data_IF_802777724091
#
_entry.id   IF_802777724091
#
_cell.length_a   1.000
_cell.length_b   1.000
_cell.length_c   1.000
_cell.angle_alpha   90.00
_cell.angle_beta   90.00
_cell.angle_gamma   90.00
#
_symmetry.space_group_name_H-M   'P 1'
#
loop_
_entity.id
_entity.type
_entity.pdbx_description
1 polymer ?
#
# COMPACT_ATOMS: atom_id res chain seq x y z
N UNK A 1 8.80 39.38 39.37
CA UNK A 1 7.90 38.75 37.46
C UNK A 1 8.03 37.57 37.98
N UNK A 2 6.80 36.97 38.27
CA UNK A 2 6.41 35.40 38.61
C UNK A 2 7.69 34.51 37.24
N UNK A 3 8.22 33.90 38.03
CA UNK A 3 8.99 32.50 37.39
C UNK A 3 7.85 31.57 36.84
N UNK A 4 6.63 31.47 36.88
CA UNK A 4 5.51 30.64 36.11
C UNK A 4 5.46 31.05 34.60
N UNK A 5 5.40 32.67 34.38
CA UNK A 5 5.82 32.99 32.87
C UNK A 5 6.47 32.35 31.96
N UNK A 6 7.96 32.02 32.75
CA UNK A 6 8.97 31.49 32.21
C UNK A 6 8.87 30.18 31.79
N UNK A 7 8.19 29.31 32.47
CA UNK A 7 7.70 28.05 32.30
C UNK A 7 6.94 27.59 30.95
N UNK A 8 6.07 28.65 30.58
CA UNK A 8 4.92 28.32 30.22
C UNK A 8 5.06 27.65 28.41
N UNK A 9 6.64 28.14 28.06
CA UNK A 9 6.83 27.66 26.50
C UNK A 9 7.86 26.13 26.75
N UNK A 10 8.30 26.15 28.35
CA UNK A 10 8.73 24.51 28.26
C UNK A 10 7.39 23.55 28.16
N UNK A 11 6.01 23.43 28.83
CA UNK A 11 5.05 22.95 28.86
C UNK A 11 5.06 22.62 27.11
N UNK A 12 4.91 24.03 26.82
CA UNK A 12 4.65 24.08 25.06
C UNK A 12 5.13 23.10 24.47
N UNK A 13 6.54 23.24 23.93
CA UNK A 13 8.05 22.47 23.63
C UNK A 13 7.57 20.95 23.96
N UNK A 14 6.89 20.15 25.23
CA UNK A 14 7.18 19.30 25.35
C UNK A 14 5.16 18.55 24.78
N UNK A 15 3.95 19.44 24.72
CA UNK A 15 3.11 18.81 24.25
C UNK A 15 3.46 18.54 22.39
N UNK A 16 3.88 19.86 22.17
CA UNK A 16 4.42 20.10 20.45
C UNK A 16 4.89 19.19 20.36
N UNK A 17 6.25 18.29 21.11
CA UNK A 17 6.92 17.35 20.76
C UNK A 17 6.57 16.14 20.54
N UNK A 18 5.31 15.88 21.76
CA UNK A 18 4.43 14.39 21.89
C UNK A 18 3.83 14.42 20.35
N UNK A 19 3.33 15.44 20.05
CA UNK A 19 2.16 15.86 18.98
C UNK A 19 2.65 15.51 17.55
N UNK A 20 3.66 16.11 17.60
CA UNK A 20 4.94 15.77 16.05
C UNK A 20 4.91 14.15 16.25
N UNK A 21 5.58 14.11 17.10
CA UNK A 21 5.90 12.60 16.91
C UNK A 21 4.85 11.41 16.93
N UNK A 22 3.81 11.62 17.46
CA UNK A 22 2.62 10.76 16.72
C UNK A 22 2.69 11.14 15.25
N UNK A 23 2.38 12.01 14.86
CA UNK A 23 2.37 12.59 13.41
C UNK A 23 3.35 12.00 12.46
N UNK A 24 4.68 11.86 13.18
CA UNK A 24 5.63 10.99 12.39
C UNK A 24 5.97 9.77 12.65
N UNK A 25 5.44 8.88 13.64
CA UNK A 25 4.74 7.93 14.12
C UNK A 25 4.01 7.37 12.75
N UNK A 26 3.14 7.89 12.58
CA UNK A 26 1.93 7.48 11.80
C UNK A 26 2.23 7.65 10.28
N UNK A 27 3.21 8.88 9.83
CA UNK A 27 3.50 9.20 8.52
C UNK A 27 4.35 7.72 7.99
N UNK A 28 5.23 7.80 9.16
CA UNK A 28 6.30 6.63 8.80
C UNK A 28 5.68 5.04 8.81
N UNK A 29 4.72 5.32 9.02
CA UNK A 29 3.42 3.64 8.78
C UNK A 29 2.56 3.53 7.66
N UNK A 30 2.51 4.64 6.84
CA UNK A 30 2.13 4.88 5.34
C UNK A 30 0.50 5.22 5.98
N UNK A 31 -0.01 6.44 6.79
CA UNK A 31 -0.94 7.33 7.16
C UNK A 31 -0.99 8.35 6.15
N UNK A 32 -2.08 8.07 5.77
CA UNK A 32 -2.36 9.16 5.32
C UNK A 32 -2.47 10.62 5.35
N UNK A 33 -2.14 11.77 4.87
CA UNK A 33 -1.98 13.54 5.22
C UNK A 33 -3.24 13.59 6.60
N UNK A 34 -4.78 13.47 5.50
CA UNK A 34 -5.53 14.01 6.75
C UNK A 34 -5.57 12.97 8.19
N UNK A 35 -5.33 11.66 7.87
CA UNK A 35 -5.37 10.86 9.00
C UNK A 35 -4.24 11.30 10.47
N UNK A 36 -3.19 11.43 9.82
CA UNK A 36 -1.93 12.30 10.60
C UNK A 36 -2.53 13.58 11.15
N UNK A 37 -3.13 14.44 10.06
CA UNK A 37 -3.50 15.96 10.66
C UNK A 37 -5.18 15.32 12.57
N UNK A 38 -5.71 14.01 11.66
CA UNK A 38 -6.38 14.35 12.77
C UNK A 38 -5.85 13.95 14.27
N UNK A 39 -5.22 13.04 13.76
CA UNK A 39 -4.01 12.37 15.20
C UNK A 39 -3.69 13.24 15.69
N UNK A 40 -2.99 14.00 14.83
CA UNK A 40 -2.02 15.28 15.71
C UNK A 40 -3.33 16.53 16.94
N UNK A 41 -4.14 16.75 16.00
CA UNK A 41 -5.42 17.83 16.69
C UNK A 41 -6.05 16.66 17.78
N UNK A 42 -6.18 15.66 17.81
CA UNK A 42 -6.55 14.70 18.41
C UNK A 42 -5.48 14.75 20.18
N UNK A 43 -4.73 14.29 19.92
CA UNK A 43 -3.78 14.55 20.46
C UNK A 43 -3.17 15.88 21.52
N UNK A 44 -3.38 16.86 19.99
CA UNK A 44 -3.18 18.15 20.91
C UNK A 44 -4.05 18.92 21.56
N UNK A 45 -5.23 18.52 21.37
CA UNK A 45 -6.78 19.10 22.16
C UNK A 45 -6.42 18.09 23.63
N UNK A 46 -6.12 16.80 23.71
CA UNK A 46 -6.08 15.70 25.13
C UNK A 46 -4.88 16.93 25.73
N UNK A 47 -4.02 17.22 25.48
CA UNK A 47 -2.65 17.68 25.59
C UNK A 47 -3.22 19.35 26.40
N UNK A 48 -4.11 19.60 26.28
CA UNK A 48 -4.58 21.21 26.20
C UNK A 48 -3.90 22.15 25.37
N UNK A 49 -3.42 21.73 24.27
CA UNK A 49 -3.70 22.66 23.32
C UNK A 49 -4.83 23.20 22.67
N UNK A 50 -5.23 24.67 22.11
CA UNK A 50 -5.79 25.40 21.59
C UNK A 50 -6.08 24.70 19.97
N UNK A 51 -5.19 24.77 19.22
CA UNK A 51 -4.98 24.24 17.83
C UNK A 51 -3.41 23.75 17.26
N UNK A 52 -3.81 23.06 17.02
CA UNK A 52 -2.39 22.26 15.82
C UNK A 52 -3.07 22.23 14.25
N UNK A 53 -2.18 22.62 13.78
CA UNK A 53 -2.14 22.77 12.23
C UNK A 53 -1.14 22.35 11.54
N UNK A 54 -1.10 21.11 10.80
CA UNK A 54 -0.19 20.76 10.25
C UNK A 54 0.06 20.83 8.86
N UNK A 55 1.46 20.95 8.01
CA UNK A 55 1.03 20.42 6.64
C UNK A 55 1.77 19.21 6.48
N UNK A 56 1.55 18.37 5.59
CA UNK A 56 2.18 16.68 5.65
C UNK A 56 2.33 16.67 4.02
N UNK A 57 3.56 16.10 3.91
CA UNK A 57 4.37 15.57 2.49
C UNK A 57 4.25 13.91 2.86
N UNK A 58 5.17 13.51 2.16
CA UNK A 58 5.60 11.65 1.94
C UNK A 58 6.28 11.82 3.43
N UNK A 59 7.24 12.40 3.05
CA UNK A 59 8.45 12.59 4.43
C UNK A 59 8.73 13.32 5.31
N UNK A 60 7.84 14.67 5.42
CA UNK A 60 7.94 15.90 6.45
C UNK A 60 7.00 15.79 6.69
N UNK A 61 6.52 16.75 8.13
CA UNK A 61 5.90 17.73 8.76
C UNK A 61 5.80 18.50 9.13
N UNK A 62 5.25 19.97 8.73
CA UNK A 62 5.58 20.86 9.39
C UNK A 62 4.12 21.57 10.15
N UNK A 63 4.65 21.28 11.58
CA UNK A 63 3.08 21.94 12.46
C UNK A 63 3.46 22.84 13.04
N UNK A 64 2.26 23.75 13.39
CA UNK A 64 1.89 24.78 14.16
C UNK A 64 1.05 24.61 15.65
N UNK A 65 1.91 24.24 16.88
CA UNK A 65 0.64 24.26 17.83
C UNK A 65 0.81 25.44 18.51
N UNK A 66 -0.78 25.61 19.30
CA UNK A 66 -1.19 27.33 20.04
C UNK A 66 -1.30 26.75 21.19
N UNK A 67 -1.17 27.54 22.00
CA UNK A 67 -1.67 27.49 23.58
C UNK A 67 -1.65 29.28 23.88
N UNK A 68 -3.05 29.64 24.40
CA UNK A 68 -3.21 30.79 24.42
C UNK A 68 -2.52 31.86 23.11
N UNK A 69 -1.91 33.07 23.79
CA UNK A 69 -1.37 33.70 22.66
C UNK A 69 0.02 33.21 21.93
N UNK A 70 0.77 32.02 23.01
CA UNK A 70 1.89 31.65 22.20
C UNK A 70 1.55 30.14 21.49
N UNK A 71 2.54 30.23 20.01
CA UNK A 71 2.49 29.55 19.63
C UNK A 71 3.96 28.96 18.95
N UNK A 72 3.88 27.83 18.71
CA UNK A 72 5.25 27.18 18.44
C UNK A 72 5.12 26.43 16.90
N UNK A 73 5.96 26.70 16.02
CA UNK A 73 6.26 25.89 14.86
C UNK A 73 7.51 25.16 14.79
N UNK A 74 7.25 23.77 14.31
CA UNK A 74 8.25 22.82 14.35
C UNK A 74 8.26 22.02 12.66
N UNK A 75 9.37 21.33 12.45
CA UNK A 75 9.68 20.84 11.27
C UNK A 75 9.97 19.26 11.97
N UNK A 76 9.56 18.40 11.33
CA UNK A 76 9.90 16.95 11.88
C UNK A 76 9.89 16.15 9.89
N UNK A 77 10.86 15.25 10.07
CA UNK A 77 11.04 14.12 8.91
C UNK A 77 11.24 12.84 9.02
N UNK A 78 10.45 12.30 8.17
CA UNK A 78 10.58 10.88 8.53
C UNK A 78 11.25 10.31 7.82
N UNK A 79 12.42 9.28 8.45
CA UNK A 79 13.83 8.86 8.00
C UNK A 79 13.66 7.60 6.50
N UNK A 80 12.04 7.09 6.62
CA UNK A 80 11.44 5.88 5.99
C UNK A 80 10.53 6.18 5.09
N UNK A 81 9.64 5.56 4.76
CA UNK A 81 8.22 5.56 3.85
C UNK A 81 8.52 4.08 4.00
N UNK A 82 7.64 3.78 4.63
CA UNK A 82 7.19 2.25 4.75
C UNK A 82 5.61 2.03 4.55
N UNK A 83 5.45 0.84 5.12
CA UNK A 83 3.73 0.82 5.63
C UNK A 83 4.10 -0.52 6.88
N UNK A 84 2.77 -0.10 8.18
CA UNK A 84 3.13 -1.15 9.49
C UNK A 84 1.56 -0.63 10.02
N UNK A 85 0.85 -1.31 9.07
CA UNK A 85 -0.57 -1.58 9.96
C UNK A 85 -0.96 -1.62 10.99
N UNK A 86 0.00 -2.47 11.78
CA UNK A 86 -0.21 -3.12 13.19
C UNK A 86 0.21 -1.52 13.71
N UNK A 87 1.25 -0.85 13.75
CA UNK A 87 1.29 0.51 14.13
C UNK A 87 0.23 1.45 14.01
N UNK A 88 0.00 1.63 12.96
CA UNK A 88 -1.27 2.18 12.81
C UNK A 88 -2.39 2.18 13.52
N UNK A 89 -2.97 0.89 13.78
CA UNK A 89 -3.46 0.34 14.72
C UNK A 89 -3.60 0.52 16.12
N UNK A 90 -2.10 0.41 16.35
CA UNK A 90 -1.32 0.70 18.22
C UNK A 90 -1.92 2.73 18.18
N UNK A 91 -1.03 3.39 17.41
CA UNK A 91 -1.41 4.53 17.07
C UNK A 91 -3.44 5.48 16.91
N UNK A 92 -3.88 4.82 15.92
CA UNK A 92 -4.95 4.83 16.62
C UNK A 92 -6.42 4.93 17.65
N UNK A 93 -5.62 3.72 18.08
CA UNK A 93 -5.98 3.25 19.81
C UNK A 93 -5.59 4.27 20.75
N UNK A 94 -4.63 4.29 20.68
CA UNK A 94 -3.98 5.63 21.74
C UNK A 94 -4.39 6.65 21.38
N UNK A 95 -4.78 7.69 19.90
CA UNK A 95 -4.94 8.75 19.98
C UNK A 95 -7.17 8.69 20.21
N UNK A 96 -7.35 7.27 19.78
CA UNK A 96 -9.25 7.67 20.85
C UNK A 96 -9.54 7.03 22.07
N UNK A 97 -8.38 6.88 22.74
CA UNK A 97 -8.17 6.82 24.56
C UNK A 97 -7.86 7.91 25.46
N UNK A 98 -7.16 8.22 24.80
CA UNK A 98 -6.89 10.04 25.35
C UNK A 98 -7.55 10.50 26.04
N UNK A 99 -7.69 10.71 26.84
CA UNK A 99 -8.81 11.44 28.09
C UNK A 99 -8.50 13.57 27.87
N UNK A 100 -8.74 14.29 28.02
CA UNK A 100 -8.72 15.33 28.14
C UNK A 100 -7.82 15.49 29.60
N UNK A 101 -7.04 16.57 29.38
CA UNK A 101 -5.62 16.53 30.67
C UNK A 101 -4.87 15.65 31.29
N UNK A 102 -4.58 14.53 29.80
CA UNK A 102 -3.15 13.79 30.03
C UNK A 102 -2.28 14.98 30.02
N UNK A 103 -1.03 13.77 30.86
CA UNK A 103 0.20 14.44 30.51
C UNK A 103 1.32 14.11 29.10
N UNK A 104 2.02 15.23 29.13
CA UNK A 104 3.35 14.63 27.30
C UNK A 104 3.62 13.86 27.92
N UNK A 105 4.12 13.32 29.49
CA UNK A 105 5.24 12.69 29.69
C UNK A 105 4.28 10.67 29.48
N UNK A 106 3.00 10.89 29.72
CA UNK A 106 2.57 9.81 29.65
C UNK A 106 1.98 9.03 28.38
N UNK A 107 1.44 9.95 27.50
CA UNK A 107 1.72 10.34 26.13
C UNK A 107 2.92 9.17 25.36
N UNK A 108 4.02 9.82 25.59
CA UNK A 108 5.61 9.62 25.54
C UNK A 108 6.08 8.46 25.55
N UNK A 109 5.03 8.08 26.56
CA UNK A 109 5.81 6.60 27.22
C UNK A 109 5.04 5.77 26.72
N UNK A 110 3.63 5.90 26.47
CA UNK A 110 2.86 5.13 25.08
C UNK A 110 3.59 4.85 23.90
N UNK A 111 3.54 6.11 23.44
CA UNK A 111 4.49 5.89 22.41
C UNK A 111 5.95 5.07 21.96
N UNK A 112 6.60 5.22 23.15
CA UNK A 112 7.82 4.92 23.69
C UNK A 112 7.49 3.02 23.41
N UNK A 113 6.66 2.26 23.90
CA UNK A 113 6.09 1.07 23.56
C UNK A 113 5.22 0.77 22.15
N UNK A 114 4.74 1.89 21.67
CA UNK A 114 4.50 1.53 20.41
C UNK A 114 5.77 1.34 19.29
N UNK A 115 6.77 1.78 19.69
CA UNK A 115 7.86 2.62 18.97
C UNK A 115 8.40 1.18 19.15
N UNK A 116 8.47 0.70 20.15
CA UNK A 116 9.53 -0.72 20.26
C UNK A 116 9.12 -2.15 19.76
N UNK A 117 7.75 -2.04 19.67
CA UNK A 117 6.56 -3.02 18.85
C UNK A 117 7.63 -3.73 18.27
N UNK A 118 7.97 -4.90 17.53
CA UNK A 118 8.58 -5.51 16.77
C UNK A 118 7.36 -5.85 16.00
N UNK A 119 7.68 -5.78 14.34
CA UNK A 119 7.02 -6.80 13.52
C UNK A 119 6.71 -7.99 14.08
N UNK A 120 5.33 -7.98 13.47
CA UNK A 120 4.16 -9.38 13.67
C UNK A 120 4.82 -10.50 12.96
N UNK A 121 5.79 -10.11 11.47
CA UNK A 121 5.88 -11.47 11.03
C UNK A 121 7.32 -11.55 10.52
N UNK A 122 8.28 -12.23 11.13
CA UNK A 122 9.16 -13.04 10.92
C UNK A 122 9.83 -12.92 9.38
N UNK A 123 11.29 -12.54 8.87
CA UNK A 123 11.53 -12.10 7.94
C UNK A 123 11.17 -13.57 6.37
N UNK A 124 11.30 -14.69 6.51
CA UNK A 124 10.78 -16.12 6.02
C UNK A 124 9.59 -15.71 5.98
N UNK A 125 8.37 -15.55 6.86
CA UNK A 125 7.07 -15.70 6.88
C UNK A 125 6.68 -14.54 5.88
N UNK A 126 7.11 -13.68 6.32
CA UNK A 126 6.85 -12.36 5.20
C UNK A 126 7.36 -12.78 3.39
N UNK A 127 8.39 -13.13 3.51
CA UNK A 127 8.46 -13.49 1.49
C UNK A 127 7.95 -14.80 1.64
N UNK A 128 7.39 -15.27 2.03
CA UNK A 128 6.52 -16.81 1.96
C UNK A 128 5.12 -16.10 1.93
N UNK A 129 4.64 -15.33 2.51
CA UNK A 129 2.79 -14.78 2.03
C UNK A 129 3.30 -13.34 1.18
N UNK A 130 4.10 -12.99 0.99
CA UNK A 130 4.36 -11.86 -0.60
C UNK A 130 4.83 -12.97 -1.41
N UNK A 131 5.52 -14.46 -1.81
CA UNK A 131 5.85 -15.37 -2.97
C UNK A 131 3.57 -16.05 -3.21
N UNK A 132 3.18 -16.03 -1.89
CA UNK A 132 1.60 -16.60 -1.99
C UNK A 132 0.88 -15.53 -2.39
N UNK A 133 0.83 -14.04 -2.19
CA UNK A 133 0.48 -13.21 -2.65
C UNK A 133 0.68 -12.88 -4.45
N UNK A 134 1.89 -13.09 -4.75
CA UNK A 134 2.52 -12.80 -5.96
C UNK A 134 1.89 -14.40 -6.85
N UNK A 135 1.83 -15.45 -6.69
CA UNK A 135 1.28 -16.51 -6.90
C UNK A 135 0.18 -16.44 -7.57
N UNK A 136 -0.91 -15.94 -6.03
CA UNK A 136 -2.39 -15.72 -6.39
C UNK A 136 -2.79 -14.64 -7.75
N UNK A 137 -1.85 -13.74 -7.63
CA UNK A 137 -1.62 -12.75 -8.70
C UNK A 137 -1.16 -13.12 -10.32
N UNK A 138 -0.64 -14.01 -10.30
CA UNK A 138 -0.34 -14.97 -11.57
C UNK A 138 -1.37 -15.62 -12.09
N UNK A 139 -2.57 -16.15 -10.55
CA UNK A 139 -2.95 -17.14 -11.71
C UNK A 139 -4.28 -16.22 -11.82
N UNK A 140 -4.69 -15.11 -11.34
CA UNK A 140 -6.05 -14.12 -11.87
C UNK A 140 -5.04 -13.11 -12.69
N UNK A 141 -4.13 -13.20 -13.66
CA UNK A 141 -3.74 -12.86 -15.14
C UNK A 141 -3.28 -13.51 -15.74
N UNK A 142 -4.15 -15.45 -15.80
CA UNK A 142 -4.44 -16.22 -16.79
C UNK A 142 -3.19 -16.81 -15.95
N UNK A 143 -2.11 -16.97 -15.24
CA UNK A 143 -1.17 -18.06 -15.27
C UNK A 143 -1.61 -19.44 -14.92
N UNK A 144 -0.96 -20.25 -15.33
CA UNK A 144 -1.30 -21.73 -15.07
C UNK A 144 -0.83 -22.21 -13.62
N UNK A 145 -0.80 -23.80 -13.37
CA UNK A 145 -0.15 -24.04 -12.24
C UNK A 145 1.45 -23.95 -12.18
N UNK A 146 1.83 -24.22 -13.37
CA UNK A 146 3.38 -24.03 -13.40
C UNK A 146 3.68 -22.28 -13.31
N UNK A 147 3.26 -21.44 -13.38
CA UNK A 147 3.56 -20.56 -13.28
C UNK A 147 3.07 -19.66 -11.97
N UNK A 148 2.01 -20.23 -11.17
CA UNK A 148 1.31 -20.20 -10.03
C UNK A 148 2.65 -20.43 -9.06
N UNK A 149 3.32 -21.82 -9.21
CA UNK A 149 4.08 -22.55 -7.81
C UNK A 149 5.18 -21.71 -8.33
N UNK A 150 5.79 -21.36 -9.53
CA UNK A 150 6.97 -20.57 -9.64
C UNK A 150 7.32 -19.48 -9.63
N UNK A 151 5.95 -18.35 -9.58
CA UNK A 151 5.96 -17.21 -9.05
C UNK A 151 6.23 -17.29 -7.43
N UNK A 152 5.75 -17.97 -6.72
CA UNK A 152 5.68 -18.33 -5.90
C UNK A 152 7.01 -18.32 -4.93
N UNK A 153 7.73 -19.07 -5.16
CA UNK A 153 9.46 -19.20 -4.90
C UNK A 153 10.08 -18.12 -5.84
N UNK A 154 10.13 -17.12 -6.98
CA UNK A 154 10.69 -16.09 -7.25
C UNK A 154 10.20 -14.96 -6.61
N UNK A 155 8.81 -14.76 -6.19
CA UNK A 155 8.70 -13.30 -5.49
C UNK A 155 8.55 -13.58 -3.71
N UNK A 156 8.72 -14.74 -3.39
CA UNK A 156 9.59 -15.23 -2.06
C UNK A 156 10.94 -14.46 -1.80
N UNK A 157 12.18 -15.20 -2.88
CA UNK A 157 13.27 -14.53 -3.35
C UNK A 157 13.78 -13.23 -3.16
N UNK A 158 12.53 -12.98 -4.10
CA UNK A 158 12.94 -11.18 -4.09
C UNK A 158 12.63 -10.34 -3.02
N UNK A 159 11.30 -10.96 -2.17
CA UNK A 159 11.41 -10.20 -1.49
C UNK A 159 12.23 -10.65 0.09
N UNK A 160 12.54 -11.58 -0.01
CA UNK A 160 13.99 -12.03 0.88
C UNK A 160 15.14 -10.89 0.72
N UNK A 161 15.52 -10.81 -0.45
CA UNK A 161 16.52 -10.03 -1.01
C UNK A 161 15.82 -8.51 -0.68
N UNK A 162 15.10 -8.35 -0.90
CA UNK A 162 14.74 -6.52 -0.72
C UNK A 162 14.77 -6.29 1.11
N UNK A 163 14.34 -7.20 1.73
CA UNK A 163 14.28 -7.45 3.12
C UNK A 163 15.87 -7.37 3.81
N UNK A 164 16.53 -7.99 3.40
CA UNK A 164 17.92 -8.34 3.77
C UNK A 164 18.98 -6.74 3.42
N UNK A 165 18.50 -6.70 2.15
CA UNK A 165 19.45 -5.22 1.70
C UNK A 165 18.55 -3.86 2.54
N UNK A 166 17.33 -3.67 2.56
CA UNK A 166 17.16 -2.81 3.21
C UNK A 166 17.22 -2.35 4.69
N UNK A 167 17.56 -3.95 5.37
CA UNK A 167 17.95 -4.14 6.87
C UNK A 167 19.06 -3.43 7.51
N UNK A 168 20.45 -3.55 5.51
CA UNK A 168 21.85 -3.11 5.04
C UNK A 168 21.50 -1.91 5.48
N UNK A 169 20.60 -1.13 4.97
CA UNK A 169 20.81 0.38 5.07
C UNK A 169 20.93 0.83 3.39
N UNK A 170 20.45 -0.19 2.15
CA UNK A 170 21.00 0.17 1.16
C UNK A 170 19.91 1.00 0.49
N UNK A 171 19.68 2.36 -0.49
CA UNK A 171 18.98 2.68 -0.89
C UNK A 171 17.77 2.00 -1.94
N UNK A 172 16.57 2.10 -1.17
CA UNK A 172 15.26 1.60 -1.71
C UNK A 172 15.20 1.45 -2.81
N UNK A 173 15.38 2.37 -3.78
CA UNK A 173 15.64 2.45 -5.55
C UNK A 173 16.48 1.27 -5.86
N UNK A 174 17.60 1.68 -5.41
CA UNK A 174 18.01 0.37 -5.88
C UNK A 174 17.92 -1.33 -5.29
N UNK A 175 17.45 -1.35 -3.74
CA UNK A 175 17.45 -2.48 -3.61
C UNK A 175 15.81 -2.63 -4.09
N UNK A 176 14.89 -2.06 -4.77
CA UNK A 176 13.42 -2.65 -5.70
C UNK A 176 14.74 -3.01 -6.52
N UNK A 177 14.97 -2.32 -7.58
CA UNK A 177 15.90 -2.99 -8.65
C UNK A 177 16.52 -4.44 -8.66
N UNK A 178 17.40 -4.59 -7.51
CA UNK A 178 17.92 -5.74 -7.47
C UNK A 178 16.77 -6.81 -6.82
N UNK A 179 15.71 -6.35 -6.05
CA UNK A 179 14.69 -7.34 -5.89
C UNK A 179 13.64 -7.96 -7.01
N UNK A 180 13.68 -7.10 -7.90
CA UNK A 180 13.05 -7.21 -9.09
C UNK A 180 13.81 -8.23 -9.93
N UNK A 181 15.56 -7.77 -10.52
CA UNK A 181 15.72 -8.70 -11.09
C UNK A 181 16.07 -9.99 -10.85
N UNK A 182 16.00 -10.16 -8.92
CA UNK A 182 16.21 -11.58 -8.26
C UNK A 182 15.08 -12.47 -8.67
N UNK A 183 13.88 -11.74 -8.53
CA UNK A 183 12.68 -12.12 -8.53
C UNK A 183 12.22 -13.11 -9.97
N UNK A 184 12.43 -12.05 -11.23
CA UNK A 184 12.93 -12.27 -12.34
C UNK A 184 13.66 -13.20 -12.67
N UNK A 185 14.79 -13.36 -12.57
CA UNK A 185 15.81 -14.18 -12.80
C UNK A 185 15.79 -15.71 -12.34
N UNK A 186 15.17 -15.86 -10.77
CA UNK A 186 14.83 -16.75 -10.06
C UNK A 186 13.85 -17.96 -10.78
N UNK A 187 12.49 -16.78 -11.71
CA UNK A 187 11.20 -17.61 -12.40
C UNK A 187 11.64 -18.17 -13.38
N UNK A 188 12.77 -17.40 -14.39
CA UNK A 188 13.06 -17.74 -15.49
C UNK A 188 13.99 -18.95 -15.95
N UNK A 189 14.94 -18.97 -14.82
CA UNK A 189 15.90 -19.98 -14.01
C UNK A 189 15.35 -21.57 -13.77
N UNK A 190 13.90 -21.48 -13.04
CA UNK A 190 13.36 -22.32 -12.49
C UNK A 190 12.73 -23.08 -13.96
N UNK A 191 12.00 -22.26 -14.66
CA UNK A 191 10.80 -22.56 -15.75
C UNK A 191 11.94 -22.91 -16.86
N UNK A 192 12.70 -22.53 -17.32
CA UNK A 192 13.97 -22.68 -18.21
C UNK A 192 14.64 -24.63 -17.82
N UNK A 193 15.37 -24.94 -16.12
CA UNK A 193 15.17 -26.12 -15.82
C UNK A 193 14.18 -26.85 -15.92
N UNK A 194 12.66 -26.76 -15.58
CA UNK A 194 11.56 -27.29 -16.26
C UNK A 194 11.53 -27.85 -17.25
N UNK A 195 11.86 -26.72 -18.37
CA UNK A 195 11.79 -27.29 -19.59
C UNK A 195 12.76 -28.28 -20.18
N UNK A 196 13.87 -27.75 -19.83
CA UNK A 196 15.31 -28.69 -20.34
C UNK A 196 15.02 -29.71 -19.30
N UNK A 197 14.44 -30.39 -18.50
CA UNK A 197 14.47 -31.19 -17.79
C UNK A 197 13.08 -31.96 -18.07
N UNK A 198 12.07 -31.64 -19.55
CA UNK A 198 11.16 -32.36 -19.56
C UNK A 198 9.80 -32.32 -19.05
N UNK A 199 9.43 -31.55 -17.85
CA UNK A 199 9.16 -31.25 -17.03
C UNK A 199 7.49 -30.56 -17.48
N UNK A 200 7.90 -29.48 -18.70
CA UNK A 200 6.80 -29.18 -19.31
C UNK A 200 7.62 -28.51 -20.41
N UNK A 201 6.39 -28.76 -21.52
CA UNK A 201 6.24 -28.80 -22.86
C UNK A 201 6.58 -27.42 -23.65
N UNK A 202 6.52 -26.29 -22.99
CA UNK A 202 6.37 -24.79 -23.33
C UNK A 202 7.35 -24.11 -22.45
N UNK A 203 7.75 -23.28 -22.63
CA UNK A 203 8.74 -22.26 -21.94
C UNK A 203 7.51 -21.04 -21.24
N UNK A 204 6.96 -21.39 -20.25
CA UNK A 204 5.82 -20.34 -19.04
C UNK A 204 6.44 -18.66 -19.07
N UNK A 205 6.32 -17.98 -19.76
CA UNK A 205 7.33 -16.80 -20.60
C UNK A 205 6.24 -15.52 -19.04
N UNK A 206 5.31 -15.97 -19.29
CA UNK A 206 4.21 -14.87 -19.32
C UNK A 206 4.44 -14.33 -17.19
N UNK A 207 4.61 -15.33 -16.20
CA UNK A 207 4.85 -15.53 -15.07
C UNK A 207 6.03 -14.43 -14.20
N UNK A 208 7.04 -14.11 -14.91
CA UNK A 208 8.51 -13.23 -14.57
C UNK A 208 7.31 -12.13 -13.71
N UNK A 209 7.01 -11.42 -15.08
CA UNK A 209 5.79 -9.94 -14.76
C UNK A 209 5.22 -9.95 -12.97
N UNK A 210 4.28 -11.22 -13.22
CA UNK A 210 3.92 -11.19 -11.74
C UNK A 210 4.48 -11.96 -10.53
N UNK A 211 6.26 -12.36 -10.57
CA UNK A 211 6.97 -12.49 -9.66
C UNK A 211 7.63 -10.96 -9.06
N UNK A 212 7.25 -10.34 -9.40
CA UNK A 212 7.55 -8.54 -9.20
C UNK A 212 6.56 -7.97 -8.82
N UNK A 213 5.10 -8.09 -9.42
CA UNK A 213 4.23 -7.34 -8.58
C UNK A 213 4.09 -6.89 -7.07
N UNK A 214 4.60 -7.80 -6.15
CA UNK A 214 5.04 -7.05 -4.62
C UNK A 214 5.90 -6.18 -4.50
N UNK A 215 6.52 -5.72 -5.77
CA UNK A 215 7.37 -4.06 -5.66
C UNK A 215 6.28 -3.19 -6.16
N UNK A 216 5.05 -3.24 -6.84
CA UNK A 216 4.37 -2.39 -7.19
C UNK A 216 3.86 -1.74 -5.88
N UNK A 217 3.95 -0.14 -5.80
CA UNK A 217 3.81 0.33 -4.47
C UNK A 217 2.51 0.78 -4.55
N UNK A 218 1.15 -0.39 -4.10
CA UNK A 218 0.07 -0.30 -4.67
C UNK A 218 -0.40 0.75 -3.13
N UNK A 219 0.23 0.72 -1.79
CA UNK A 219 -0.09 1.44 -0.72
C UNK A 219 -0.23 3.22 -0.72
N UNK A 220 1.32 3.17 -1.02
CA UNK A 220 1.40 5.08 -1.65
C UNK A 220 0.51 5.25 -3.09
N UNK A 221 0.84 4.82 -3.55
CA UNK A 221 -0.45 4.74 -5.34
C UNK A 221 -1.95 5.34 -4.42
N UNK A 222 -2.79 4.37 -3.86
CA UNK A 222 -4.27 4.40 -3.36
C UNK A 222 -4.14 5.71 -2.42
N UNK A 223 -2.99 6.12 -1.16
CA UNK A 223 -3.11 7.04 -0.52
C UNK A 223 -2.64 8.28 -0.99
N UNK A 224 -1.80 8.07 -1.94
CA UNK A 224 -1.98 9.38 -2.68
C UNK A 224 -2.99 10.32 -3.86
N UNK A 225 -3.48 8.98 -4.10
CA UNK A 225 -5.01 9.14 -5.11
C UNK A 225 -6.18 9.25 -4.13
N UNK A 226 -5.96 9.37 -3.02
CA UNK A 226 -7.61 9.54 -1.82
C UNK A 226 -6.38 11.10 -0.93
N UNK A 227 -5.54 11.36 -1.22
CA UNK A 227 -4.90 12.89 -0.51
C UNK A 227 -5.47 13.55 -1.54
N UNK A 228 -5.05 13.53 -2.83
CA UNK A 228 -5.26 13.78 -4.33
C UNK A 228 -7.20 14.32 -4.38
N UNK A 229 -8.10 13.50 -3.96
CA UNK A 229 -9.12 13.29 -3.69
C UNK A 229 -9.91 14.40 -2.74
N UNK A 230 -8.67 14.58 -1.64
CA UNK A 230 -9.39 15.92 -0.95
C UNK A 230 -8.43 17.25 -1.04
N UNK A 231 -8.08 17.85 -2.55
CA UNK A 231 -7.43 18.67 -2.54
C UNK A 231 -6.14 18.99 -1.88
N UNK A 232 -5.31 17.54 -1.40
CA UNK A 232 -3.87 17.58 -0.35
C UNK A 232 -3.60 17.02 -1.64
N UNK A 233 -2.92 18.55 -2.80
CA UNK A 233 -1.97 18.34 -3.58
C UNK A 233 -0.52 18.24 -2.91
N UNK A 234 0.00 18.46 -2.24
CA UNK A 234 1.20 18.85 -1.76
C UNK A 234 1.40 16.87 -1.40
N UNK A 235 0.41 16.61 -0.51
CA UNK A 235 0.50 15.10 0.16
C UNK A 235 -0.01 14.23 -1.16
N UNK A 236 -0.62 14.45 -1.98
CA UNK A 236 -0.64 13.80 -2.87
C UNK A 236 0.15 13.25 -4.30
N UNK A 237 0.95 14.79 -4.81
CA UNK A 237 1.89 14.50 -5.65
C UNK A 237 3.67 14.19 -5.37
N UNK A 238 3.26 14.52 -3.65
CA UNK A 238 4.61 13.94 -3.53
C UNK A 238 4.57 12.04 -3.19
N UNK A 239 3.43 11.75 -2.90
CA UNK A 239 2.91 10.40 -2.27
C UNK A 239 3.72 9.88 -4.00
N UNK A 240 2.59 10.56 -5.27
CA UNK A 240 2.68 9.88 -6.52
C UNK A 240 4.35 10.20 -7.09
N UNK A 241 5.23 11.01 -6.87
CA UNK A 241 6.08 10.98 -7.45
C UNK A 241 6.80 10.00 -6.90
N UNK A 242 7.04 9.75 -5.13
CA UNK A 242 7.48 8.22 -4.25
C UNK A 242 7.21 6.98 -5.06
N UNK A 243 5.72 7.25 -5.23
CA UNK A 243 5.23 5.67 -5.83
C UNK A 243 5.65 5.49 -7.55
N UNK A 244 5.57 6.36 -8.24
CA UNK A 244 6.43 6.87 -9.88
C UNK A 244 7.96 6.27 -9.69
N UNK A 245 8.90 6.56 -8.87
CA UNK A 245 10.11 6.15 -9.07
C UNK A 245 10.37 5.06 -8.55
N UNK A 246 9.69 4.24 -7.61
CA UNK A 246 9.82 2.75 -7.13
C UNK A 246 8.92 2.04 -8.79
N UNK A 247 8.14 2.52 -8.85
CA UNK A 247 7.96 1.38 -10.02
C UNK A 247 8.74 2.08 -11.49
N UNK A 248 9.29 2.63 -11.36
CA UNK A 248 10.14 2.83 -12.62
C UNK A 248 11.50 1.85 -12.59
N UNK A 249 11.95 2.40 -11.06
CA UNK A 249 13.32 1.02 -10.48
C UNK A 249 12.98 -0.01 -10.75
N UNK A 250 11.74 -0.87 -10.45
CA UNK A 250 10.96 -1.79 -10.98
C UNK A 250 11.18 -2.24 -12.09
N UNK A 251 10.19 -1.44 -12.87
CA UNK A 251 9.98 -1.88 -14.51
C UNK A 251 11.16 -1.77 -15.29
N UNK A 252 12.05 -1.20 -15.18
CA UNK A 252 13.52 -1.08 -15.70
C UNK A 252 14.15 -2.18 -15.68
N UNK A 253 14.41 -2.13 -14.19
CA UNK A 253 15.36 -3.67 -13.94
C UNK A 253 14.43 -4.90 -14.53
N UNK A 254 13.33 -5.50 -14.63
CA UNK A 254 12.04 -6.37 -15.06
C UNK A 254 12.71 -6.04 -16.48
N UNK A 255 12.59 -4.81 -17.53
CA UNK A 255 12.97 -4.85 -19.09
C UNK A 255 13.92 -5.43 -19.20
N UNK A 256 15.12 -4.97 -18.50
CA UNK A 256 16.85 -5.35 -18.48
C UNK A 256 16.86 -6.51 -18.44
N UNK A 257 16.25 -7.30 -17.36
CA UNK A 257 16.44 -8.95 -17.38
C UNK A 257 15.34 -9.73 -18.81
N UNK A 258 14.53 -8.92 -19.07
CA UNK A 258 13.90 -9.39 -20.50
C UNK A 258 14.51 -8.93 -21.61
N UNK A 259 15.00 -8.11 -21.68
CA UNK A 259 15.99 -7.87 -22.98
C UNK A 259 17.34 -8.90 -23.24
N UNK A 260 17.81 -8.54 -22.32
CA UNK A 260 18.86 -9.67 -22.14
C UNK A 260 18.30 -11.56 -22.70
N UNK A 261 16.93 -11.61 -21.90
CA UNK A 261 16.72 -13.36 -22.14
C UNK A 261 15.92 -13.28 -23.35
N UNK A 262 15.54 -12.10 -24.47
CA UNK A 262 15.54 -11.94 -25.59
C UNK A 262 13.48 -12.00 -25.31
N UNK A 263 12.78 -12.11 -23.59
CA UNK A 263 11.32 -12.18 -23.98
C UNK A 263 10.40 -10.82 -23.84
N UNK A 264 9.24 -11.12 -24.72
CA UNK A 264 8.07 -9.99 -24.49
C UNK A 264 7.04 -10.76 -23.51
N UNK A 265 6.46 -9.32 -23.01
CA UNK A 265 5.41 -9.06 -21.85
C UNK A 265 4.00 -9.28 -22.40
N UNK A 266 4.19 -10.61 -22.89
CA UNK A 266 2.85 -11.42 -23.71
C UNK A 266 1.32 -11.43 -22.46
N UNK A 267 0.52 -11.29 -22.65
CA UNK A 267 -0.06 -11.78 -21.67
C UNK A 267 -0.66 -13.65 -21.81
N UNK A 268 -0.47 -14.20 -20.82
CA UNK A 268 -0.93 -15.61 -21.08
C UNK A 268 -3.03 -15.55 -21.32
N UNK A 269 -2.91 -17.01 -22.05
CA UNK A 269 -4.03 -16.76 -22.52
C UNK A 269 -5.08 -17.07 -21.51
N UNK A 270 -6.31 -17.80 -22.20
CA UNK A 270 -7.69 -17.55 -20.93
C UNK A 270 -7.04 -19.15 -20.58
N UNK A 271 -7.24 -19.70 -19.31
CA UNK A 271 -7.23 -21.23 -18.96
C UNK A 271 -8.19 -21.54 -19.36
N UNK A 272 -8.31 -22.91 -19.23
CA UNK A 272 -9.29 -23.81 -20.25
C UNK A 272 -10.27 -24.77 -18.68
N UNK A 273 -11.07 -24.05 -18.21
CA UNK A 273 -11.75 -24.09 -17.22
C UNK A 273 -13.24 -23.96 -17.42
N UNK A 274 -14.12 -24.83 -16.86
CA UNK A 274 -15.23 -24.63 -16.77
C UNK A 274 -15.49 -23.35 -15.41
N UNK A 275 -16.32 -22.74 -15.76
CA UNK A 275 -16.71 -21.70 -15.31
C UNK A 275 -17.27 -21.28 -13.55
N UNK A 276 -17.58 -22.74 -13.07
CA UNK A 276 -17.85 -22.89 -11.53
C UNK A 276 -16.38 -22.81 -10.84
N UNK A 277 -15.74 -23.90 -11.48
CA UNK A 277 -14.00 -23.94 -11.53
C UNK A 277 -13.21 -22.92 -11.06
N UNK A 278 -13.82 -21.75 -12.01
CA UNK A 278 -12.88 -20.43 -12.61
C UNK A 278 -13.38 -19.49 -11.51
N UNK A 279 -14.38 -19.38 -11.31
CA UNK A 279 -15.17 -18.51 -9.92
C UNK A 279 -14.48 -19.54 -8.85
N UNK A 280 -14.66 -20.42 -8.11
CA UNK A 280 -14.17 -20.76 -7.22
C UNK A 280 -12.37 -20.28 -6.76
N UNK A 281 -11.53 -20.88 -8.04
CA UNK A 281 -10.69 -20.42 -8.18
C UNK A 281 -9.93 -18.91 -7.91
N UNK A 282 -11.11 -18.19 -8.79
CA UNK A 282 -10.88 -16.59 -8.55
C UNK A 282 -10.89 -16.23 -7.30
N UNK A 283 -12.14 -16.69 -6.50
CA UNK A 283 -12.62 -16.55 -5.23
C UNK A 283 -11.23 -16.90 -4.06
N UNK A 284 -10.95 -18.42 -4.35
CA UNK A 284 -9.34 -18.54 -3.47
C UNK A 284 -8.20 -17.60 -3.51
N UNK A 285 -8.01 -17.15 -5.16
CA UNK A 285 -6.72 -16.57 -5.33
C UNK A 285 -6.86 -14.89 -4.84
N UNK A 286 -8.05 -14.42 -5.19
CA UNK A 286 -8.20 -13.37 -4.74
C UNK A 286 -7.98 -12.85 -2.99
N UNK A 287 -8.77 -14.13 -2.48
CA UNK A 287 -8.26 -14.23 -0.92
C UNK A 287 -7.07 -14.14 -0.37
N UNK A 288 -5.79 -15.07 -1.21
CA UNK A 288 -5.07 -15.69 -0.63
C UNK A 288 -3.96 -14.15 -1.16
N UNK A 289 -4.59 -13.99 -2.29
CA UNK A 289 -3.52 -12.40 -2.99
C UNK A 289 -3.76 -11.13 -1.74
N UNK A 290 -4.81 -10.84 -1.54
CA UNK A 290 -4.94 -10.28 -0.20
C UNK A 290 -4.61 -10.14 0.99
N UNK A 291 -4.57 -11.79 1.63
CA UNK A 291 -4.15 -11.92 2.89
C UNK A 291 -2.31 -11.93 2.79
N UNK A 292 -1.58 -12.27 1.34
CA UNK A 292 -0.23 -12.18 1.18
C UNK A 292 -0.29 -10.63 1.61
N UNK A 293 -0.97 -10.09 0.77
CA UNK A 293 -0.70 -8.33 0.61
C UNK A 293 -0.58 -7.65 2.56
N UNK A 294 -1.87 -7.87 2.84
CA UNK A 294 -2.08 -7.83 4.11
C UNK A 294 -0.86 -7.92 5.49
N UNK A 295 -0.17 -9.35 4.97
CA UNK A 295 0.86 -9.68 5.96
C UNK A 295 2.30 -8.81 5.75
N UNK A 296 2.25 -8.81 4.16
CA UNK A 296 3.55 -7.85 3.63
C UNK A 296 3.15 -6.55 4.32
N UNK A 297 2.11 -5.89 4.63
CA UNK A 297 1.91 -4.53 5.03
C UNK A 297 2.00 -4.94 7.11
N UNK A 298 1.84 -5.96 7.47
CA UNK A 298 2.66 -6.38 8.75
C UNK A 298 0.99 -5.78 9.68
N UNK A 299 -0.06 -6.18 8.79
CA UNK A 299 -1.30 -6.12 9.50
C UNK A 299 -1.70 -7.09 10.77
N UNK A 300 -2.35 -6.66 11.70
CA UNK A 300 -3.21 -8.07 13.16
C UNK A 300 -3.72 -9.01 11.94
N UNK A 301 -3.42 -10.17 12.40
CA UNK A 301 -4.26 -11.39 11.37
C UNK A 301 -5.70 -10.95 11.69
N UNK A 302 -6.91 -10.46 12.98
CA UNK A 302 -7.84 -10.09 12.71
C UNK A 302 -8.29 -9.12 11.28
N UNK A 303 -7.17 -8.22 11.36
CA UNK A 303 -7.21 -7.12 9.97
C UNK A 303 -6.95 -8.07 8.52
N UNK A 304 -5.77 -9.07 8.37
CA UNK A 304 -5.63 -9.48 8.14
C UNK A 304 -6.89 -10.55 6.75
N UNK A 305 -7.70 -11.00 7.81
CA UNK A 305 -8.37 -11.90 7.70
C UNK A 305 -10.10 -11.20 7.06
N UNK A 306 -10.38 -10.16 7.68
CA UNK A 306 -11.27 -8.90 7.39
C UNK A 306 -10.68 -8.64 5.97
N UNK A 307 -9.52 -8.01 5.52
CA UNK A 307 -9.06 -7.53 4.30
C UNK A 307 -9.68 -8.40 3.10
N UNK A 308 -9.05 -9.37 3.63
CA UNK A 308 -9.28 -10.72 2.59
C UNK A 308 -10.48 -11.17 2.15
N UNK A 309 -11.52 -10.85 3.07
CA UNK A 309 -12.78 -11.45 2.89
C UNK A 309 -13.35 -10.37 1.92
N UNK A 310 -13.15 -8.74 2.03
CA UNK A 310 -13.24 -8.19 1.48
C UNK A 310 -13.09 -8.15 0.14
N UNK A 311 -11.59 -7.94 0.11
CA UNK A 311 -11.00 -7.83 -1.40
C UNK A 311 -11.21 -8.86 -1.92
N UNK A 312 -11.53 -10.56 -1.11
CA UNK A 312 -11.82 -11.64 -1.88
C UNK A 312 -13.01 -11.36 -2.60
N UNK A 313 -14.66 -10.21 -2.45
CA UNK A 313 -15.71 -10.39 -2.94
C UNK A 313 -15.53 -9.32 -3.67
N UNK A 314 -14.69 -8.37 -3.24
CA UNK A 314 -14.69 -7.19 -4.62
C UNK A 314 -13.91 -7.49 -5.59
N UNK A 315 -13.10 -8.39 -5.57
CA UNK A 315 -12.50 -8.10 -7.05
C UNK A 315 -12.53 -9.18 -7.83
N UNK A 316 -13.42 -10.16 -7.16
CA UNK A 316 -14.49 -11.29 -8.09
C UNK A 316 -15.24 -10.70 -8.64
N UNK A 317 -15.90 -9.75 -8.26
CA UNK A 317 -17.16 -8.85 -8.90
C UNK A 317 -16.66 -7.73 -9.82
N UNK A 318 -15.37 -7.67 -9.80
CA UNK A 318 -14.48 -6.96 -10.73
C UNK A 318 -14.70 -7.50 -12.23
N UNK A 319 -14.07 -9.04 -11.69
CA UNK A 319 -13.62 -9.90 -12.87
C UNK A 319 -14.98 -10.01 -14.05
N UNK A 320 -15.92 -10.92 -12.99
CA UNK A 320 -17.59 -11.07 -13.78
C UNK A 320 -18.00 -9.69 -14.77
N UNK A 321 -17.52 -8.51 -13.53
CA UNK A 321 -17.92 -7.54 -14.89
C UNK A 321 -16.96 -7.02 -15.73
N UNK A 322 -15.82 -7.77 -15.85
CA UNK A 322 -14.89 -7.08 -16.94
C UNK A 322 -15.23 -8.33 -17.99
N UNK A 323 -15.66 -10.01 -17.38
CA UNK A 323 -16.20 -10.78 -18.48
C UNK A 323 -17.24 -10.64 -18.99
N UNK A 324 -18.72 -9.39 -18.25
CA UNK A 324 -19.72 -9.29 -18.90
C UNK A 324 -19.52 -7.79 -20.02
N UNK A 325 -17.87 -7.58 -20.30
CA UNK A 325 -18.27 -6.58 -20.92
C UNK A 325 -18.00 -5.46 -20.73
N UNK A 326 -17.72 -5.09 -19.35
CA UNK A 326 -17.53 -3.70 -18.56
C UNK A 326 -16.66 -3.19 -18.96
N UNK A 327 -16.45 -2.20 -19.24
CA UNK A 327 -14.83 -1.39 -19.16
C UNK A 327 -14.14 -1.89 -18.09
N UNK A 328 -12.55 -1.76 -17.61
CA UNK A 328 -11.91 -1.77 -17.11
C UNK A 328 -11.84 -0.97 -15.82
N UNK A 329 -12.08 0.48 -16.16
CA UNK A 329 -12.07 1.56 -15.43
C UNK A 329 -13.54 1.38 -14.17
N UNK A 330 -14.61 1.11 -14.73
CA UNK A 330 -16.06 1.06 -14.55
C UNK A 330 -15.76 -0.42 -13.77
N UNK A 331 -15.70 -1.33 -13.58
CA UNK A 331 -15.14 -2.69 -13.19
C UNK A 331 -14.52 -2.09 -11.70
N UNK A 332 -13.38 -1.83 -11.77
CA UNK A 332 -12.44 -1.21 -11.00
C UNK A 332 -13.17 -0.54 -10.24
N UNK A 333 -13.86 0.66 -10.67
CA UNK A 333 -14.78 1.98 -9.75
C UNK A 333 -15.69 1.14 -9.19
N UNK A 334 -16.59 -0.22 -9.40
CA UNK A 334 -17.06 -0.69 -9.07
C UNK A 334 -16.70 -1.37 -7.46
N UNK A 335 -16.01 -2.05 -7.96
CA UNK A 335 -14.49 -2.78 -6.53
C UNK A 335 -14.28 -1.82 -5.73
N UNK A 336 -13.59 -0.71 -6.15
CA UNK A 336 -13.82 0.27 -5.06
C UNK A 336 -14.77 0.16 -4.05
N UNK A 337 -15.71 0.97 -4.94
CA UNK A 337 -16.85 1.30 -4.25
C UNK A 337 -17.44 0.25 -2.86
N UNK A 338 -17.04 -1.27 -3.15
CA UNK A 338 -17.51 -2.42 -2.61
C UNK A 338 -16.66 -2.46 -1.12
N UNK A 339 -15.45 -2.35 -1.64
CA UNK A 339 -14.67 -2.12 -0.69
C UNK A 339 -14.47 -1.32 0.14
N UNK A 340 -14.44 0.14 -0.45
CA UNK A 340 -15.27 1.22 0.80
C UNK A 340 -16.04 1.30 1.75
N UNK A 341 -17.49 0.95 1.09
CA UNK A 341 -18.55 0.14 1.60
C UNK A 341 -18.39 -0.49 2.98
N UNK A 342 -17.66 -1.80 2.23
CA UNK A 342 -17.51 -2.46 3.28
C UNK A 342 -16.56 -2.57 4.55
N UNK A 343 -15.67 -1.64 4.17
CA UNK A 343 -14.49 -0.94 4.96
C UNK A 343 -15.05 -0.02 6.14
N UNK A 344 -15.68 0.83 5.28
CA UNK A 344 -16.90 1.60 6.52
C UNK A 344 -17.66 0.75 7.59
N UNK A 345 -18.13 -0.43 7.48
CA UNK A 345 -18.66 -1.31 7.97
C UNK A 345 -18.30 -1.64 9.11
N UNK A 346 -17.00 -2.60 8.88
CA UNK A 346 -16.04 -3.11 9.54
C UNK A 346 -15.34 -2.51 10.50
N UNK A 347 -14.65 -1.64 9.75
CA UNK A 347 -13.59 -1.43 10.66
C UNK A 347 -14.16 -0.13 12.19
N UNK A 348 -15.22 0.50 12.15
CA UNK A 348 -15.42 1.10 13.63
C UNK A 348 -15.77 -0.32 14.43
N UNK A 349 -16.50 -1.39 13.99
CA UNK A 349 -16.48 -2.15 14.64
C UNK A 349 -15.13 -2.93 15.54
N UNK A 350 -14.47 -2.86 14.16
CA UNK A 350 -12.90 -3.73 14.93
C UNK A 350 -12.22 -2.51 15.63
N UNK A 351 -12.57 -1.51 15.80
CA UNK A 351 -11.42 -0.27 15.88
C UNK A 351 -10.32 0.14 15.09
N UNK A 352 -10.06 -0.44 13.86
CA UNK A 352 -9.05 -0.02 13.30
C UNK A 352 -8.93 0.93 12.51
N UNK A 353 -8.07 1.57 11.60
CA UNK A 353 -8.40 2.35 10.58
C UNK A 353 -8.50 1.98 9.27
N UNK A 354 -9.32 2.41 8.68
CA UNK A 354 -10.06 2.09 7.35
C UNK A 354 -9.32 1.70 7.01
N UNK A 355 -8.32 2.48 6.38
CA UNK A 355 -7.10 2.43 5.51
C UNK A 355 -6.39 1.21 5.34
N UNK A 356 -6.06 0.05 6.73
CA UNK A 356 -5.86 -1.18 7.18
C UNK A 356 -6.56 -2.04 6.15
N UNK A 357 -7.74 -2.14 6.14
CA UNK A 357 -8.62 -2.68 5.09
C UNK A 357 -8.98 -2.49 3.93
N UNK A 358 -9.16 -1.26 3.44
CA UNK A 358 -9.31 -0.74 2.12
C UNK A 358 -7.71 -1.41 1.16
N UNK A 359 -7.12 -0.72 1.91
CA UNK A 359 -5.67 -1.10 0.87
C UNK A 359 -5.34 -2.28 0.89
N UNK A 360 -5.26 -3.25 1.38
CA UNK A 360 -4.65 -4.62 0.88
C UNK A 360 -6.04 -5.09 0.68
N UNK A 361 -7.22 -4.87 0.83
CA UNK A 361 -7.98 -5.30 -0.32
C UNK A 361 -7.91 -4.81 -1.95
N UNK A 362 -7.73 -3.74 -1.75
CA UNK A 362 -7.59 -2.97 -3.59
C UNK A 362 -6.28 -3.00 -4.22
N UNK A 363 -5.43 -3.38 -3.18
CA UNK A 363 -3.82 -3.48 -4.22
C UNK A 363 -3.61 -4.94 -4.67
N UNK A 364 -4.67 -5.68 -4.80
CA UNK A 364 -4.56 -7.24 -5.76
C UNK A 364 -5.56 -6.39 -7.30
N UNK A 365 -6.03 -5.20 -7.10
CA UNK A 365 -6.61 -4.54 -8.29
C UNK A 365 -5.79 -3.67 -9.18
N UNK A 366 -4.81 -3.19 -8.55
CA UNK A 366 -3.70 -2.47 -8.96
C UNK A 366 -3.24 -2.89 -10.05
N UNK A 367 -3.29 -2.16 -11.75
CA UNK A 367 -3.01 -2.73 -12.73
C UNK A 367 -1.06 -3.04 -12.88
N UNK A 368 -0.59 -3.43 -12.17
CA UNK A 368 0.83 -3.83 -11.93
C UNK A 368 1.45 -4.32 -13.24
N UNK A 369 0.63 -5.21 -13.84
CA UNK A 369 1.23 -5.58 -15.26
C UNK A 369 1.00 -4.62 -16.38
N UNK A 370 0.26 -3.92 -16.71
CA UNK A 370 0.05 -2.85 -17.55
C UNK A 370 0.78 -1.81 -17.17
N UNK A 371 1.25 -1.22 -16.34
CA UNK A 371 2.46 -0.41 -15.92
C UNK A 371 3.85 -0.87 -16.00
N UNK A 372 3.99 -1.98 -16.23
CA UNK A 372 5.62 -2.69 -16.86
C UNK A 372 4.70 -2.99 -17.90
N UNK A 373 3.87 -3.63 -18.86
CA UNK A 373 4.24 -3.40 -20.29
C UNK A 373 4.46 -1.94 -20.68
N UNK A 374 3.28 -0.89 -20.10
CA UNK A 374 4.13 0.51 -20.61
C UNK A 374 5.05 1.34 -20.83
N UNK A 375 6.08 0.38 -19.55
CA UNK A 375 7.55 0.64 -19.71
C UNK A 375 8.46 -0.24 -20.62
N UNK A 376 7.85 -1.36 -21.18
CA UNK A 376 8.46 -2.38 -21.93
C UNK A 376 8.28 -2.10 -23.28
N UNK A 377 6.95 -1.45 -23.75
CA UNK A 377 6.41 -1.07 -25.07
C UNK A 377 7.53 0.54 -25.48
N UNK A 378 7.57 1.38 -24.06
CA UNK A 378 7.79 2.31 -24.55
C UNK A 378 9.51 2.17 -25.17
N UNK A 379 10.22 1.24 -24.60
CA UNK A 379 11.93 1.07 -24.79
C UNK A 379 11.91 0.35 -25.63
N UNK A 380 10.74 -0.60 -26.63
CA UNK A 380 10.93 -1.41 -27.55
C UNK A 380 10.68 0.02 -28.66
N UNK A 381 10.46 1.07 -28.39
CA UNK A 381 10.05 2.21 -29.50
C UNK A 381 8.67 2.25 -29.84
N UNK A 382 7.78 1.22 -29.34
CA UNK A 382 6.49 0.92 -29.65
C UNK A 382 5.51 2.00 -28.81
N UNK A 383 5.78 3.08 -29.29
CA UNK A 383 5.12 4.64 -28.37
C UNK A 383 3.42 4.46 -28.06
N UNK A 384 2.74 3.66 -28.92
CA UNK A 384 1.20 3.86 -28.69
C UNK A 384 1.17 3.00 -28.00
N UNK A 385 1.56 2.01 -28.21
CA UNK A 385 1.24 0.73 -27.23
C UNK A 385 1.51 0.82 -25.85
N UNK A 386 2.54 2.03 -25.49
CA UNK A 386 3.28 2.14 -24.21
C UNK A 386 2.20 2.93 -23.52
N UNK A 387 1.66 4.09 -24.30
CA UNK A 387 0.57 5.57 -23.75
C UNK A 387 -0.93 4.38 -23.43
N UNK A 388 -1.03 3.55 -24.55
CA UNK A 388 -2.36 3.05 -24.22
C UNK A 388 -2.50 1.83 -22.26
N UNK A 389 -1.00 1.46 -22.82
CA UNK A 389 -1.09 0.46 -21.29
C UNK A 389 -0.88 1.58 -20.21
N UNK A 390 -0.41 2.45 -20.14
CA UNK A 390 0.12 3.14 -19.42
C UNK A 390 -1.26 4.58 -18.98
N UNK A 391 -2.10 4.64 -19.70
CA UNK A 391 -3.16 5.90 -19.82
C UNK A 391 -4.41 4.82 -18.92
N UNK A 392 -4.27 3.58 -19.33
CA UNK A 392 -5.30 2.21 -18.95
C UNK A 392 -4.78 2.15 -17.31
N UNK A 393 -3.70 1.83 -17.56
CA UNK A 393 -3.28 1.30 -15.91
C UNK A 393 -3.59 2.84 -14.93
N UNK A 394 -2.83 4.03 -15.42
CA UNK A 394 -3.33 5.40 -14.02
C UNK A 394 -4.61 5.60 -14.40
N UNK A 395 -5.53 5.11 -15.17
CA UNK A 395 -7.36 5.33 -14.92
C UNK A 395 -7.91 4.38 -14.52
N UNK A 396 -7.50 3.35 -14.21
CA UNK A 396 -7.75 1.89 -12.93
C UNK A 396 -7.65 2.20 -11.80
N UNK A 397 -6.12 2.84 -11.50
CA UNK A 397 -5.71 3.68 -10.32
C UNK A 397 -6.67 4.82 -9.86
N UNK A 398 -7.31 5.79 -10.68
CA UNK A 398 -7.80 6.87 -10.39
C UNK A 398 -9.69 5.94 -9.98
N UNK A 399 -9.78 4.87 -11.13
CA UNK A 399 -11.33 4.84 -11.01
C UNK A 399 -11.44 3.90 -9.33
N UNK A 400 -10.49 2.95 -8.66
CA UNK A 400 -10.20 2.39 -7.87
C UNK A 400 -10.67 3.83 -6.76
N UNK A 401 -9.97 4.34 -6.25
CA UNK A 401 -9.75 5.88 -5.57
C UNK A 401 -10.93 6.35 -5.25
N UNK A 402 -11.76 6.85 -6.94
CA UNK A 402 -13.18 7.67 -7.22
C UNK A 402 -13.99 6.45 -6.09
N UNK A 403 -13.60 5.03 -6.43
CA UNK A 403 -15.28 4.43 -5.99
C UNK A 403 -14.90 4.01 -4.46
N UNK A 404 -13.33 4.26 -3.73
CA UNK A 404 -13.31 4.51 -2.22
C UNK A 404 -13.54 5.52 -1.82
N UNK A 405 -13.65 6.96 -2.55
CA UNK A 405 -14.28 8.14 -1.95
C UNK A 405 -15.52 8.26 -1.89
N UNK A 406 -16.19 8.08 -3.33
CA UNK A 406 -17.75 7.55 -2.98
C UNK A 406 -18.04 7.30 -2.15
N UNK A 407 -17.80 5.77 -1.98
CA UNK A 407 -18.38 4.95 -0.74
C UNK A 407 -18.50 5.62 0.66
N UNK A 408 -17.22 6.46 0.63
CA UNK A 408 -16.64 7.69 2.14
C UNK A 408 -18.26 8.43 2.06
N UNK A 409 -18.00 9.11 0.99
CA UNK A 409 -19.40 10.55 1.01
C UNK A 409 -20.35 9.54 1.21
N UNK A 410 -20.92 8.57 0.64
CA UNK A 410 -22.10 7.49 1.15
C UNK A 410 -22.34 7.32 2.37
N UNK A 411 -21.64 6.85 3.02
CA UNK A 411 -21.46 6.32 4.16
C UNK A 411 -20.99 7.20 5.44
N UNK A 412 -20.10 8.14 5.03
CA UNK A 412 -20.25 8.89 6.55
C UNK A 412 -20.44 10.74 5.63
N UNK A 413 -21.13 11.22 6.61
CA UNK A 413 -22.02 12.84 6.17
C UNK A 413 -21.08 13.55 6.77
N UNK A 414 -20.17 13.31 7.76
CA UNK A 414 -19.05 14.63 7.84
C UNK A 414 -18.10 14.63 6.59
N UNK A 415 -17.70 13.57 5.75
CA UNK A 415 -17.00 13.76 4.64
C UNK A 415 -17.13 14.49 3.46
N UNK A 416 -18.44 14.69 3.04
CA UNK A 416 -19.43 15.02 2.10
C UNK A 416 -19.53 16.57 2.14
N UNK A 417 -19.45 17.19 3.80
CA UNK A 417 -19.36 18.42 3.80
C UNK A 417 -17.78 19.46 3.91
N UNK A 418 -17.58 20.01 2.94
CA UNK A 418 -16.39 21.39 3.20
C UNK A 418 -16.13 21.45 4.53
N UNK A 419 -14.28 21.65 4.91
CA UNK A 419 -13.72 21.50 5.78
C UNK A 419 -14.10 23.33 6.30
N UNK A 420 -15.10 23.60 7.28
CA UNK A 420 -15.50 25.03 7.37
C UNK A 420 -13.84 25.61 8.64
#
# INVERSE_FOLDING_TARGET
MPLEDELEPVGLIRQSGVVLRVGRMLLASGGGSYRVRIAMAQVGRALGLDSVEAQVTVNEIVATSRRGPIFRTEVTRSPTIGVNANRMVQLERLCSSLEPGVTAEEVAERLDEIEQTPLRYGTFANAFFTGVACAAFAFLNNGGLVEVLVVLVGAGLGQLTRRLLIHRGYNQLGVTMVAAAVASVVYLGIVNLLFVAGAVDSIHESGYISAVLFLVPGFPLITAALDLSRLDFTAGLSRLAYALMIMMSAALSVWGVSAVMGLTPNPAGPLDLGDGQLLVLRLLASALGVLGFAVLFNSPWRVVFAAAGIGMVANVIRLELLDAGMIAQGAAAAAGLVVGVAANIVAPRMRVPRLTLCVPAVVIMVPGASAYRAVYFLNAGETVDALAFGVQASFVVVALAIGLTVARTVTDTSWGRAPH
#
